data_IF_871750471372
#
_entry.id   IF_871750471372
#
_cell.length_a   1.000
_cell.length_b   1.000
_cell.length_c   1.000
_cell.angle_alpha   90.00
_cell.angle_beta   90.00
_cell.angle_gamma   90.00
#
_symmetry.space_group_name_H-M   'P 1'
#
loop_
_entity.id
_entity.type
_entity.pdbx_description
1 polymer ?
#
# COMPACT_ATOMS: atom_id res chain seq x y z
N UNK A 1 24.39 -9.60 -47.41
CA UNK A 1 25.60 -9.63 -48.00
C UNK A 1 27.18 -9.94 -47.28
N UNK A 2 26.98 -8.53 -46.85
CA UNK A 2 28.48 -7.63 -46.01
C UNK A 2 28.21 -8.29 -44.44
N UNK A 3 27.50 -9.46 -44.02
CA UNK A 3 26.85 -9.59 -42.28
C UNK A 3 27.57 -11.22 -42.18
N UNK A 4 27.31 -11.68 -43.63
CA UNK A 4 27.73 -13.38 -44.12
C UNK A 4 28.99 -13.53 -44.11
N UNK A 5 29.91 -12.44 -44.83
CA UNK A 5 31.62 -12.49 -45.18
C UNK A 5 32.56 -12.29 -43.80
N UNK A 6 31.37 -11.76 -43.01
CA UNK A 6 32.52 -11.34 -41.32
C UNK A 6 32.12 -12.16 -40.90
N UNK A 7 30.91 -13.27 -40.75
CA UNK A 7 30.53 -14.45 -40.19
C UNK A 7 31.60 -15.35 -40.39
N UNK A 8 31.74 -15.87 -41.70
CA UNK A 8 32.59 -16.84 -42.16
C UNK A 8 34.30 -16.56 -41.88
N UNK A 9 34.79 -15.22 -41.16
CA UNK A 9 36.17 -14.66 -41.29
C UNK A 9 36.70 -15.10 -39.77
N UNK A 10 35.27 -15.38 -38.90
CA UNK A 10 35.65 -15.61 -37.29
C UNK A 10 36.09 -17.35 -36.98
N UNK A 11 37.12 -17.34 -35.74
CA UNK A 11 37.30 -18.72 -35.61
C UNK A 11 35.85 -19.75 -35.30
N UNK A 12 36.21 -20.91 -35.56
CA UNK A 12 34.74 -21.52 -35.40
C UNK A 12 34.53 -21.54 -33.86
N UNK A 13 35.52 -21.83 -33.05
CA UNK A 13 34.94 -21.23 -31.31
C UNK A 13 34.31 -20.47 -31.04
N UNK A 14 34.54 -18.96 -31.63
CA UNK A 14 33.96 -17.87 -31.97
C UNK A 14 32.54 -17.90 -32.77
N UNK A 15 32.25 -18.63 -33.19
CA UNK A 15 30.86 -18.70 -34.25
C UNK A 15 30.03 -19.27 -33.05
N UNK A 16 30.16 -20.27 -32.76
CA UNK A 16 29.58 -21.29 -31.44
C UNK A 16 29.05 -20.31 -30.44
N UNK A 17 30.43 -19.76 -29.92
CA UNK A 17 29.61 -18.92 -28.62
C UNK A 17 28.68 -17.45 -29.29
N UNK A 18 29.06 -16.69 -30.41
CA UNK A 18 28.75 -15.78 -30.59
C UNK A 18 26.35 -16.43 -31.05
N UNK A 19 26.43 -17.43 -31.33
CA UNK A 19 25.31 -18.34 -32.19
C UNK A 19 24.33 -18.36 -30.60
N UNK A 20 25.23 -19.25 -29.38
CA UNK A 20 24.68 -19.17 -28.33
C UNK A 20 23.74 -17.94 -27.87
N UNK A 21 25.39 -16.70 -27.96
CA UNK A 21 24.30 -15.51 -27.35
C UNK A 21 23.02 -14.96 -28.13
N UNK A 22 23.17 -15.09 -29.15
CA UNK A 22 21.83 -14.88 -30.57
C UNK A 22 20.55 -15.61 -29.25
N UNK A 23 21.38 -16.78 -29.28
CA UNK A 23 20.10 -17.60 -28.98
C UNK A 23 19.58 -17.35 -27.55
N UNK A 24 20.21 -16.66 -26.72
CA UNK A 24 19.76 -16.31 -25.30
C UNK A 24 19.26 -15.09 -25.97
N UNK A 25 20.11 -14.03 -26.62
CA UNK A 25 19.30 -12.62 -26.41
C UNK A 25 18.35 -12.01 -27.23
N UNK A 26 18.26 -13.21 -27.87
CA UNK A 26 16.89 -12.83 -29.15
C UNK A 26 15.85 -13.38 -28.63
N UNK A 27 15.14 -13.65 -28.07
CA UNK A 27 14.29 -13.97 -27.18
C UNK A 27 13.89 -13.06 -25.82
N UNK A 28 15.22 -12.54 -25.78
CA UNK A 28 14.52 -11.23 -24.48
C UNK A 28 14.64 -10.43 -25.05
N UNK A 29 15.35 -9.58 -26.57
CA UNK A 29 15.08 -8.67 -27.35
C UNK A 29 13.48 -9.17 -27.78
N UNK A 30 12.70 -10.29 -28.58
CA UNK A 30 11.90 -10.21 -28.49
C UNK A 30 10.74 -9.52 -27.60
N UNK A 31 10.58 -10.42 -26.56
CA UNK A 31 9.70 -10.19 -25.13
C UNK A 31 10.28 -8.74 -24.58
N UNK A 32 11.39 -8.13 -25.02
CA UNK A 32 11.36 -6.36 -24.49
C UNK A 32 10.92 -5.81 -25.56
N UNK A 33 10.83 -6.07 -27.30
CA UNK A 33 10.46 -5.64 -28.17
C UNK A 33 8.73 -5.55 -28.44
N UNK A 34 8.11 -6.58 -28.13
CA UNK A 34 6.89 -6.90 -28.04
C UNK A 34 6.16 -6.55 -26.47
N UNK A 35 6.50 -5.74 -25.87
CA UNK A 35 6.29 -5.10 -24.40
C UNK A 35 5.63 -5.58 -23.39
N UNK A 36 5.62 -7.28 -23.75
CA UNK A 36 5.42 -8.38 -22.66
C UNK A 36 6.50 -8.34 -21.34
N UNK A 37 7.65 -8.06 -21.53
CA UNK A 37 8.81 -8.51 -20.54
C UNK A 37 8.75 -7.15 -19.64
N UNK A 38 7.83 -6.05 -20.12
CA UNK A 38 7.37 -4.96 -19.16
C UNK A 38 6.49 -5.37 -18.26
N UNK A 39 5.36 -6.04 -18.74
CA UNK A 39 3.84 -6.86 -18.23
C UNK A 39 4.59 -7.98 -16.95
N UNK A 40 5.33 -8.36 -17.68
CA UNK A 40 6.20 -9.46 -17.24
C UNK A 40 6.51 -9.34 -15.66
N UNK A 41 7.39 -8.12 -15.55
CA UNK A 41 8.55 -8.03 -14.81
C UNK A 41 6.84 -6.89 -13.67
N UNK A 42 6.31 -6.47 -14.33
CA UNK A 42 5.09 -5.68 -13.27
C UNK A 42 4.31 -6.46 -12.36
N UNK A 43 3.93 -7.55 -13.20
CA UNK A 43 3.59 -9.09 -12.37
C UNK A 43 4.23 -9.37 -11.49
N UNK A 44 5.55 -9.56 -11.89
CA UNK A 44 6.46 -10.65 -10.93
C UNK A 44 7.01 -9.63 -9.74
N UNK A 45 7.19 -8.40 -10.05
CA UNK A 45 7.60 -7.14 -8.94
C UNK A 45 6.28 -7.17 -8.15
N UNK A 46 5.12 -6.76 -8.18
CA UNK A 46 4.22 -6.97 -7.85
C UNK A 46 3.69 -8.11 -6.96
N UNK A 47 3.76 -9.11 -7.73
CA UNK A 47 3.73 -10.56 -6.65
C UNK A 47 5.10 -10.43 -5.83
N UNK A 48 6.15 -10.47 -6.00
CA UNK A 48 6.90 -10.23 -5.14
C UNK A 48 6.55 -9.10 -4.03
N UNK A 49 6.53 -8.06 -4.52
CA UNK A 49 6.45 -7.34 -3.06
C UNK A 49 4.97 -7.48 -2.45
N UNK A 50 4.00 -8.04 -2.54
CA UNK A 50 3.06 -8.91 -1.81
C UNK A 50 3.37 -10.00 -1.02
N UNK A 51 4.76 -10.80 -1.33
CA UNK A 51 5.07 -11.91 -0.44
C UNK A 51 5.89 -10.81 0.16
N UNK A 52 6.62 -9.92 0.00
CA UNK A 52 8.21 -9.61 0.81
C UNK A 52 7.21 -8.68 2.00
N UNK A 53 5.62 -8.15 1.79
CA UNK A 53 5.04 -7.32 2.94
C UNK A 53 4.34 -8.34 3.74
N UNK A 54 4.25 -9.31 3.17
CA UNK A 54 3.36 -10.61 4.15
C UNK A 54 4.50 -10.82 5.20
N UNK A 55 5.67 -11.82 4.65
CA UNK A 55 7.04 -11.27 5.36
C UNK A 55 7.29 -10.21 6.45
N UNK A 56 7.50 -9.17 6.02
CA UNK A 56 7.67 -8.18 6.63
C UNK A 56 6.70 -7.89 7.65
N UNK A 57 5.64 -8.05 7.73
CA UNK A 57 4.48 -8.06 8.42
C UNK A 57 4.42 -9.12 9.41
N UNK A 58 4.87 -10.13 9.46
CA UNK A 58 4.90 -11.38 10.08
C UNK A 58 6.04 -10.30 11.78
N UNK A 59 7.38 -10.01 10.91
CA UNK A 59 7.99 -9.79 11.68
C UNK A 59 7.78 -8.29 12.79
N UNK A 60 6.69 -7.62 12.23
CA UNK A 60 6.31 -6.11 12.50
C UNK A 60 4.74 -7.04 13.37
N UNK A 61 4.35 -8.02 13.67
CA UNK A 61 3.50 -8.09 14.01
C UNK A 61 3.11 -7.61 15.44
N UNK A 62 4.09 -8.21 16.09
CA UNK A 62 3.99 -7.38 17.50
C UNK A 62 4.03 -5.94 17.97
N UNK A 63 4.30 -4.98 16.55
CA UNK A 63 4.46 -3.90 16.85
C UNK A 63 3.66 -3.50 16.61
N UNK A 64 2.82 -4.13 15.65
CA UNK A 64 1.20 -3.52 14.97
C UNK A 64 0.59 -3.84 16.04
N UNK A 65 0.36 -4.75 17.05
CA UNK A 65 -0.68 -5.13 17.80
C UNK A 65 -0.41 -4.09 18.74
N UNK A 66 0.89 -3.78 19.54
CA UNK A 66 1.34 -2.63 20.20
C UNK A 66 0.27 -0.99 19.52
N UNK A 67 0.62 -1.10 18.17
CA UNK A 67 0.11 0.36 17.75
C UNK A 67 -1.44 0.50 17.68
N UNK A 68 -1.96 -0.83 17.82
CA UNK A 68 -3.49 -1.32 17.27
C UNK A 68 -4.21 -1.29 18.37
N UNK A 69 -3.43 -1.21 19.82
CA UNK A 69 -4.25 -2.02 20.85
C UNK A 69 -5.19 -0.95 21.42
N UNK A 70 -5.08 0.51 20.99
CA UNK A 70 -6.07 1.63 21.81
C UNK A 70 -7.02 2.17 20.62
N UNK A 71 -7.45 1.39 19.85
CA UNK A 71 -7.83 1.89 18.67
C UNK A 71 -9.40 1.72 19.22
N UNK A 72 -10.12 1.26 20.25
CA UNK A 72 -11.38 1.51 20.42
C UNK A 72 -11.39 2.32 20.96
N UNK A 73 -10.36 3.48 21.77
CA UNK A 73 -10.81 4.11 22.64
C UNK A 73 -10.70 5.19 22.05
N UNK A 74 -10.87 5.14 20.37
CA UNK A 74 -11.20 6.45 19.87
C UNK A 74 -12.69 6.21 19.43
N UNK A 75 -13.24 5.22 19.67
CA UNK A 75 -15.02 5.08 19.13
C UNK A 75 -15.58 5.86 19.75
N UNK A 76 -16.44 7.11 18.81
CA UNK A 76 -17.49 8.02 19.07
C UNK A 76 -18.18 7.56 19.94
N UNK A 77 -19.48 8.51 20.21
CA UNK A 77 -20.53 7.92 21.29
C UNK A 77 -20.94 6.48 21.06
N UNK A 78 -21.77 6.52 19.85
CA UNK A 78 -21.94 5.43 19.03
C UNK A 78 -21.50 3.77 19.65
N UNK A 79 -20.25 4.14 20.47
CA UNK A 79 -19.39 2.92 20.36
C UNK A 79 -18.93 2.04 19.17
N UNK A 80 -18.95 2.40 18.39
CA UNK A 80 -18.77 1.88 17.00
C UNK A 80 -17.45 2.68 16.22
N UNK A 81 -16.01 1.91 16.44
CA UNK A 81 -15.00 2.73 15.71
C UNK A 81 -15.29 2.90 13.82
N UNK A 82 -15.64 3.95 13.73
CA UNK A 82 -15.16 4.65 12.33
C UNK A 82 -13.56 4.78 11.49
N UNK A 83 -13.38 3.99 11.43
CA UNK A 83 -11.74 3.56 11.17
C UNK A 83 -11.41 4.08 9.64
N UNK A 84 -10.77 5.23 9.09
CA UNK A 84 -10.41 5.47 8.12
C UNK A 84 -8.49 4.16 7.31
N UNK A 85 -8.63 3.30 6.70
CA UNK A 85 -7.29 3.17 6.41
C UNK A 85 -7.03 3.99 4.81
N UNK A 86 -5.81 5.09 5.06
CA UNK A 86 -4.84 5.22 4.26
C UNK A 86 -4.14 4.25 3.52
N UNK A 87 -3.78 4.86 2.45
CA UNK A 87 -3.01 3.46 1.66
C UNK A 87 -3.25 1.83 2.15
N UNK A 88 -4.36 1.38 1.91
CA UNK A 88 -4.67 0.24 2.74
C UNK A 88 -4.00 -0.86 1.88
N UNK A 89 -3.51 -0.53 1.27
CA UNK A 89 -2.67 -1.82 0.01
C UNK A 89 -3.56 -2.87 -0.08
N UNK A 90 -2.89 -4.36 0.39
CA UNK A 90 -3.37 -5.44 0.28
C UNK A 90 -4.54 -5.71 1.93
N UNK A 91 -4.58 -4.83 2.47
CA UNK A 91 -5.57 -4.89 3.54
C UNK A 91 -4.52 -5.36 5.09
N UNK A 92 -3.17 -5.31 4.66
CA UNK A 92 -2.79 -6.03 6.02
C UNK A 92 -2.81 -5.39 7.41
N UNK A 93 -3.15 -5.01 7.44
CA UNK A 93 -3.90 -4.36 9.25
C UNK A 93 -4.84 -4.69 9.58
N UNK A 94 -5.71 -4.82 8.85
CA UNK A 94 -7.06 -5.51 9.25
C UNK A 94 -6.80 -6.72 10.61
N UNK A 95 -6.21 -7.59 10.51
CA UNK A 95 -6.11 -8.36 11.59
C UNK A 95 -5.67 -8.10 12.59
N UNK A 96 -5.05 -6.66 12.88
CA UNK A 96 -4.54 -5.83 14.09
C UNK A 96 -6.08 -5.16 14.50
N UNK A 97 -6.84 -4.81 13.94
CA UNK A 97 -8.03 -3.53 14.24
C UNK A 97 -9.44 -4.49 14.87
N UNK A 98 -10.05 -3.82 15.98
CA UNK A 98 -10.58 -4.01 17.07
C UNK A 98 -11.80 -5.13 16.70
N UNK A 99 -12.55 -5.55 16.72
CA UNK A 99 -13.96 -6.67 16.67
C UNK A 99 -14.74 -5.37 16.09
N UNK A 100 -15.61 -5.85 15.13
CA UNK A 100 -16.72 -4.30 15.25
C UNK A 100 -16.12 -3.27 14.54
N UNK A 101 -15.43 -3.22 14.47
CA UNK A 101 -14.67 -1.46 13.58
C UNK A 101 -15.19 -1.41 12.24
N UNK A 102 -15.87 -0.56 11.73
CA UNK A 102 -16.27 0.11 10.76
C UNK A 102 -14.88 0.32 9.55
N UNK A 103 -14.66 0.05 9.14
CA UNK A 103 -13.40 0.29 8.05
C UNK A 103 -14.02 0.97 6.89
N UNK A 104 -13.26 2.07 6.29
CA UNK A 104 -13.53 2.84 4.64
C UNK A 104 -11.52 2.48 4.68
N UNK A 105 -11.75 2.23 3.42
CA UNK A 105 -10.21 2.22 2.54
C UNK A 105 -10.14 3.20 1.31
N UNK A 106 -8.74 3.81 1.70
CA UNK A 106 -8.71 5.02 0.26
C UNK A 106 -7.19 4.18 -0.22
N UNK A 107 -7.40 4.28 -1.35
CA UNK A 107 -6.38 3.67 -2.44
C UNK A 107 -6.40 4.10 -3.67
N UNK A 108 -5.13 5.12 -4.00
CA UNK A 108 -5.40 5.34 -5.49
C UNK A 108 -5.71 4.15 -7.06
N UNK A 109 -4.94 3.39 -6.68
CA UNK A 109 -5.10 2.19 -7.84
C UNK A 109 -6.22 1.45 -7.97
N UNK A 110 -7.30 1.21 -8.16
CA UNK A 110 -8.43 0.84 -8.36
C UNK A 110 -8.05 -1.30 -8.59
N UNK A 111 -6.86 -1.79 -9.14
CA UNK A 111 -6.32 -3.18 -9.28
C UNK A 111 -6.15 -3.61 -8.11
N UNK A 112 -6.17 -2.86 -6.59
CA UNK A 112 -5.83 -3.50 -5.47
C UNK A 112 -7.39 -4.03 -4.91
N UNK A 113 -8.42 -3.36 -5.17
CA UNK A 113 -9.47 -4.34 -4.40
C UNK A 113 -9.82 -5.13 -4.64
N UNK A 114 -9.49 -6.62 -5.44
CA UNK A 114 -9.20 -7.63 -5.34
C UNK A 114 -8.83 -8.21 -4.09
N UNK A 115 -7.38 -7.69 -3.75
CA UNK A 115 -6.44 -8.13 -2.43
C UNK A 115 -7.27 -7.70 -1.31
N UNK A 116 -8.83 -6.97 -1.75
CA UNK A 116 -8.94 -6.06 -0.39
C UNK A 116 -9.83 -7.23 0.01
N UNK A 117 -10.78 -7.90 -0.86
CA UNK A 117 -11.88 -8.22 -0.97
C UNK A 117 -11.16 -10.02 -0.36
N UNK A 118 -10.05 -10.13 -0.48
CA UNK A 118 -9.81 -11.38 0.04
C UNK A 118 -9.06 -11.15 1.62
N UNK A 119 -8.12 -9.94 1.97
CA UNK A 119 -8.38 -9.72 3.39
C UNK A 119 -9.60 -8.95 3.90
N UNK A 120 -10.56 -8.94 3.50
CA UNK A 120 -11.77 -8.74 3.93
C UNK A 120 -12.43 -10.26 4.28
N UNK A 121 -12.81 -11.23 3.66
CA UNK A 121 -13.03 -12.84 3.99
C UNK A 121 -12.11 -12.84 5.00
N UNK A 122 -11.06 -12.85 4.88
CA UNK A 122 -9.88 -13.78 6.20
C UNK A 122 -10.34 -12.73 7.58
N UNK A 123 -10.58 -11.48 7.23
CA UNK A 123 -11.13 -10.58 8.68
C UNK A 123 -12.76 -10.20 9.01
N UNK A 124 -13.21 -11.09 9.18
CA UNK A 124 -14.66 -11.15 9.38
C UNK A 124 -14.77 -10.49 10.77
N UNK A 125 -14.33 -10.15 11.64
CA UNK A 125 -14.80 -9.66 12.40
C UNK A 125 -14.60 -7.61 12.21
N UNK A 126 -14.45 -7.68 11.12
CA UNK A 126 -14.50 -6.03 10.72
C UNK A 126 -15.62 -5.65 9.66
N UNK A 127 -16.33 -4.37 10.18
CA UNK A 127 -17.19 -3.99 9.17
C UNK A 127 -16.79 -3.53 7.66
N UNK A 128 -16.42 -4.31 6.88
CA UNK A 128 -16.06 -3.52 5.79
C UNK A 128 -17.21 -2.33 5.23
N UNK A 129 -16.73 -1.32 5.25
CA UNK A 129 -17.61 0.07 4.10
C UNK A 129 -17.65 0.34 3.02
N UNK A 130 -16.56 0.62 2.69
CA UNK A 130 -16.13 0.53 0.97
C UNK A 130 -14.67 0.83 0.74
N UNK A 131 -14.66 0.55 -0.37
CA UNK A 131 -13.39 0.90 -0.97
C UNK A 131 -13.73 2.87 -1.79
N UNK A 132 -12.92 3.04 -1.03
CA UNK A 132 -12.82 4.34 -2.43
C UNK A 132 -11.47 4.73 -3.11
N UNK A 133 -11.24 4.83 -4.69
CA UNK A 133 -10.40 5.01 -5.16
C UNK A 133 -9.96 6.54 -5.42
N UNK A 134 -8.58 6.71 -4.69
CA UNK A 134 -8.06 8.10 -4.58
C UNK A 134 -7.13 8.35 -4.22
N UNK A 135 -5.96 9.41 -4.19
CA UNK A 135 -5.15 10.04 -3.70
C UNK A 135 -4.82 10.18 -1.99
N UNK A 136 -4.04 9.84 -1.45
CA UNK A 136 -4.66 10.10 0.00
C UNK A 136 -4.32 11.84 0.14
N UNK A 137 -3.94 12.38 -0.45
CA UNK A 137 -3.62 14.17 -0.70
C UNK A 137 -4.86 14.53 -1.40
N UNK A 138 -5.95 14.09 -1.47
CA UNK A 138 -7.43 14.61 -2.43
C UNK A 138 -8.52 12.91 -2.10
N UNK A 139 -8.91 13.40 -1.23
CA UNK A 139 -10.23 12.31 -0.29
C UNK A 139 -11.57 13.19 -0.58
N UNK A 140 -11.60 13.91 -1.90
CA UNK A 140 -12.88 14.43 -2.03
C UNK A 140 -14.22 14.07 -1.68
N UNK A 141 -14.23 12.45 -2.14
CA UNK A 141 -15.29 11.40 -1.92
C UNK A 141 -15.09 11.28 -0.91
N UNK A 142 -14.29 11.50 0.72
CA UNK A 142 -14.68 11.12 1.48
C UNK A 142 -15.37 12.32 2.38
N UNK A 143 -16.64 12.68 3.43
CA UNK A 143 -17.19 12.96 3.99
C UNK A 143 -15.96 13.76 5.18
N UNK A 144 -16.50 15.11 5.51
CA UNK A 144 -15.98 15.93 6.40
C UNK A 144 -16.08 15.43 7.61
N UNK A 145 -15.66 15.34 8.56
CA UNK A 145 -15.82 14.93 10.25
C UNK A 145 -16.74 13.34 10.17
N UNK A 146 -16.30 12.55 9.11
CA UNK A 146 -17.25 11.22 9.03
C UNK A 146 -16.18 10.05 9.71
N UNK A 147 -15.08 10.21 10.32
CA UNK A 147 -14.07 9.14 11.12
C UNK A 147 -14.24 9.50 12.32
N UNK A 148 -13.80 8.39 13.24
CA UNK A 148 -13.34 8.30 14.04
C UNK A 148 -11.71 8.78 14.63
N UNK A 149 -11.12 7.58 13.86
CA UNK A 149 -9.92 7.68 13.75
C UNK A 149 -9.28 7.62 12.02
N UNK A 150 -8.05 7.84 11.37
CA UNK A 150 -7.74 7.99 10.42
C UNK A 150 -5.76 7.01 10.63
N UNK A 151 -5.80 5.92 9.67
CA UNK A 151 -4.41 5.28 9.93
C UNK A 151 -3.91 5.23 8.34
N UNK A 152 -2.58 5.41 8.78
CA UNK A 152 -1.54 5.57 7.55
C UNK A 152 -0.50 4.50 8.40
N UNK A 153 -0.17 3.65 7.84
CA UNK A 153 1.16 2.99 8.32
C UNK A 153 2.42 2.30 7.57
N UNK A 154 2.09 3.07 6.10
CA UNK A 154 3.65 3.20 5.59
C UNK A 154 3.29 4.84 4.75
N UNK A 155 4.99 5.05 4.91
CA UNK A 155 5.18 6.07 4.65
C UNK A 155 4.60 6.43 2.95
N UNK A 156 3.77 6.66 2.45
CA UNK A 156 3.53 6.99 0.85
C UNK A 156 4.82 7.68 0.02
N UNK A 157 5.97 6.66 -0.28
CA UNK A 157 7.46 7.18 -1.06
C UNK A 157 7.18 7.90 -2.37
N UNK A 158 6.12 7.86 -2.48
CA UNK A 158 5.61 8.76 -3.89
C UNK A 158 4.52 9.98 -3.61
N UNK A 159 4.37 10.34 -2.44
CA UNK A 159 3.40 11.34 -2.30
C UNK A 159 4.03 12.74 -2.44
N UNK A 160 3.17 13.82 -2.98
CA UNK A 160 3.66 14.98 -3.71
C UNK A 160 3.57 15.93 -2.59
N UNK A 161 2.84 15.30 -1.26
CA UNK A 161 2.60 16.34 -0.35
C UNK A 161 2.38 15.59 0.89
N UNK A 162 3.12 15.51 1.74
CA UNK A 162 2.70 15.49 3.13
C UNK A 162 1.67 15.68 4.08
N UNK A 163 1.61 17.13 3.76
CA UNK A 163 1.06 18.03 4.71
C UNK A 163 -0.48 18.20 3.80
N UNK A 164 -0.57 17.65 2.31
CA UNK A 164 -2.48 17.56 1.92
C UNK A 164 -2.67 16.47 2.40
N UNK A 165 -2.03 15.28 2.64
CA UNK A 165 -2.45 14.53 3.67
C UNK A 165 -2.64 14.25 4.88
N UNK A 166 -1.74 15.04 5.69
CA UNK A 166 -2.76 15.31 7.22
C UNK A 166 -3.39 16.42 7.25
N UNK A 167 -3.90 17.29 6.15
CA UNK A 167 -4.68 18.10 6.25
C UNK A 167 -5.74 17.58 5.89
N UNK A 168 -6.02 16.63 4.73
CA UNK A 168 -7.03 15.81 4.74
C UNK A 168 -7.47 14.74 5.59
N UNK A 169 -6.71 14.05 6.50
CA UNK A 169 -6.78 13.33 7.53
C UNK A 169 -7.42 14.53 8.50
N UNK A 170 -7.07 15.52 8.58
CA UNK A 170 -7.66 16.05 9.59
C UNK A 170 -9.56 16.64 9.17
N UNK A 171 -9.44 16.75 7.89
CA UNK A 171 -10.92 17.19 7.27
C UNK A 171 -11.46 16.07 7.95
N UNK A 172 -11.12 14.63 6.97
CA UNK A 172 -12.23 13.64 7.35
C UNK A 172 -12.03 13.32 8.68
N UNK A 173 -11.71 13.39 9.83
CA UNK A 173 -12.15 12.91 11.23
C UNK A 173 -12.72 13.88 11.86
N UNK A 174 -13.51 13.47 13.15
CA UNK A 174 -14.52 14.19 13.75
C UNK A 174 -13.63 15.31 14.47
N UNK A 175 -13.73 16.37 14.60
CA UNK A 175 -13.02 17.31 15.72
C UNK A 175 -14.27 17.58 16.83
N UNK A 176 -13.45 17.65 17.72
CA UNK A 176 -13.91 17.26 19.08
C UNK A 176 -14.13 19.28 19.35
N UNK A 177 -15.78 18.49 19.81
CA UNK A 177 -15.94 20.22 20.82
C UNK A 177 -15.16 19.66 22.61
N UNK A 178 -14.93 18.38 22.70
CA UNK A 178 -14.90 17.57 23.95
C UNK A 178 -13.70 17.44 25.11
N UNK A 179 -13.26 17.78 26.03
CA UNK A 179 -11.82 18.20 26.05
C UNK A 179 -11.23 17.16 26.43
N UNK A 180 -12.10 15.22 26.12
CA UNK A 180 -11.94 14.28 27.52
C UNK A 180 -11.55 13.40 26.13
N UNK A 181 -11.80 12.99 24.79
CA UNK A 181 -11.40 12.08 24.37
C UNK A 181 -10.57 11.98 23.29
N UNK A 182 -9.39 11.79 22.87
CA UNK A 182 -8.27 12.09 22.31
C UNK A 182 -8.56 11.53 21.01
N UNK A 183 -8.51 11.99 20.01
CA UNK A 183 -8.67 11.28 18.65
C UNK A 183 -7.64 11.08 17.88
N UNK A 184 -6.99 9.95 17.58
CA UNK A 184 -5.98 9.95 16.92
C UNK A 184 -5.19 9.36 15.14
N UNK A 185 -4.62 10.43 14.85
CA UNK A 185 -4.13 10.27 13.20
C UNK A 185 -2.64 9.25 13.42
N UNK A 186 -2.98 7.93 12.99
CA UNK A 186 -2.07 6.96 13.49
C UNK A 186 -1.27 6.86 12.26
N UNK A 187 -0.09 7.52 12.04
CA UNK A 187 0.96 7.50 10.91
C UNK A 187 2.44 6.88 11.45
N UNK A 188 2.72 5.80 11.01
CA UNK A 188 3.81 5.03 11.46
C UNK A 188 4.69 4.91 9.87
N UNK A 189 6.33 5.12 10.03
CA UNK A 189 7.30 4.78 9.40
C UNK A 189 7.70 3.31 10.24
N UNK A 190 7.23 2.71 9.89
CA UNK A 190 8.02 1.27 10.70
C UNK A 190 9.69 1.00 10.33
N UNK A 191 10.15 1.91 9.54
CA UNK A 191 11.77 1.63 9.01
C UNK A 191 12.41 2.70 10.03
N UNK A 192 12.47 3.80 9.92
CA UNK A 192 13.13 4.75 10.72
C UNK A 192 11.98 6.17 11.35
N UNK A 193 12.71 6.44 12.90
CA UNK A 193 11.79 7.19 13.81
C UNK A 193 10.48 7.41 13.71
N UNK A 194 10.24 7.35 15.08
CA UNK A 194 9.08 6.97 16.19
C UNK A 194 8.05 8.26 15.76
N UNK A 195 6.65 7.96 15.00
CA UNK A 195 5.81 8.79 15.29
C UNK A 195 5.00 7.86 15.95
N UNK A 196 4.46 8.57 17.39
CA UNK A 196 3.38 8.05 18.00
C UNK A 196 1.84 8.54 18.16
N UNK A 197 1.19 7.55 18.22
CA UNK A 197 -0.49 8.13 18.30
C UNK A 197 -0.35 9.03 19.19
N UNK A 198 -1.01 10.39 17.95
CA UNK A 198 -0.95 11.45 18.12
C UNK A 198 -1.96 12.65 17.66
N UNK A 199 -2.60 12.94 18.55
CA UNK A 199 -3.42 13.87 18.45
C UNK A 199 -2.79 14.99 17.34
N UNK A 200 -3.23 15.45 15.94
CA UNK A 200 -3.02 16.66 15.32
C UNK A 200 -3.77 17.28 15.97
N UNK A 201 -3.44 18.35 16.41
CA UNK A 201 -3.46 19.45 16.29
C UNK A 201 -3.48 20.39 15.15
N UNK A 202 -4.82 21.28 14.56
CA UNK A 202 -4.74 21.61 13.73
C UNK A 202 -4.08 23.08 14.01
N UNK A 203 -3.09 24.18 12.78
CA UNK A 203 -2.74 25.34 12.96
C UNK A 203 -3.33 26.32 14.04
#
# INVERSE_FOLDING_TARGET
MVFEMFWALLPAHWQSSLSGICVLVLPLYLLSFLGLWSWICKKCFLYFLVRSSEMYNKHIASKKHKLFSNLRDFAGPSGKLSLLELDCGTGANFKFYPPGCMVTCVYPNPNFEKFLIKSIAENRHLQFKRFVVAAGENMHQVTNSSMDTVVCTLVPCSVESQEQILQEGCRVRRGQEDPGHSSALVASNLGSNFLKMGTVRPP
#
